data_IF_313145700952
#
_entry.id   IF_313145700952
#
_cell.length_a   1.000
_cell.length_b   1.000
_cell.length_c   1.000
_cell.angle_alpha   90.00
_cell.angle_beta   90.00
_cell.angle_gamma   90.00
#
_symmetry.space_group_name_H-M   'P 1'
#
loop_
_entity.id
_entity.type
_entity.pdbx_description
1 polymer ?
#
# COMPACT_ATOMS: atom_id res chain seq x y z
N UNK A 1 14.13 -5.40 -45.32
CA UNK A 1 12.95 -5.94 -44.29
C UNK A 1 13.03 -5.63 -43.05
N UNK A 2 13.31 -4.47 -42.46
CA UNK A 2 13.58 -4.70 -41.08
C UNK A 2 12.26 -3.51 -40.04
N UNK A 3 10.93 -3.60 -41.01
CA UNK A 3 10.22 -2.49 -40.32
C UNK A 3 9.09 -3.91 -39.58
N UNK A 4 8.94 -4.97 -39.84
CA UNK A 4 8.13 -5.89 -38.66
C UNK A 4 9.16 -6.43 -37.74
N UNK A 5 10.52 -6.39 -37.16
CA UNK A 5 10.72 -6.25 -35.78
C UNK A 5 10.82 -4.92 -34.88
N UNK A 6 10.35 -3.77 -35.67
CA UNK A 6 10.55 -2.51 -35.09
C UNK A 6 9.34 -2.10 -34.49
N UNK A 7 8.14 -2.80 -35.41
CA UNK A 7 6.89 -2.83 -35.32
C UNK A 7 6.33 -4.07 -33.72
N UNK A 8 7.17 -4.69 -33.64
CA UNK A 8 7.36 -5.81 -32.66
C UNK A 8 7.67 -4.95 -31.35
N UNK A 9 8.47 -4.51 -31.32
CA UNK A 9 9.28 -3.63 -30.14
C UNK A 9 8.88 -2.62 -29.88
N UNK A 10 8.10 -1.88 -30.93
CA UNK A 10 7.16 -0.82 -30.11
C UNK A 10 5.73 -0.75 -29.95
N UNK A 11 5.19 -2.29 -30.04
CA UNK A 11 4.22 -2.65 -29.45
C UNK A 11 4.38 -2.97 -27.98
N UNK A 12 5.64 -4.05 -27.57
CA UNK A 12 6.17 -4.35 -26.31
C UNK A 12 6.30 -3.57 -25.69
N UNK A 13 6.89 -2.07 -26.02
CA UNK A 13 7.47 -1.03 -25.15
C UNK A 13 5.75 -0.65 -25.27
N UNK A 14 4.81 -0.15 -25.66
CA UNK A 14 3.93 0.36 -25.59
C UNK A 14 2.78 -0.38 -24.13
N UNK A 15 2.90 -1.94 -25.03
CA UNK A 15 1.86 -2.76 -23.44
C UNK A 15 2.63 -2.36 -22.22
N UNK A 16 4.00 -2.09 -22.29
CA UNK A 16 5.04 -2.04 -21.08
C UNK A 16 4.77 -1.15 -20.20
N UNK A 17 4.14 0.27 -20.94
CA UNK A 17 4.20 1.16 -20.38
C UNK A 17 2.65 1.25 -19.89
N UNK A 18 1.87 0.83 -20.62
CA UNK A 18 0.62 0.48 -20.20
C UNK A 18 0.15 -0.68 -19.16
N UNK A 19 0.47 -1.61 -18.62
CA UNK A 19 1.06 -2.18 -17.79
C UNK A 19 1.30 -1.98 -16.74
N UNK A 20 2.50 -0.65 -16.46
CA UNK A 20 2.93 0.33 -15.75
C UNK A 20 1.71 1.39 -15.17
N UNK A 21 1.17 1.94 -15.94
CA UNK A 21 -0.13 2.30 -15.87
C UNK A 21 -1.04 2.48 -15.05
N UNK A 22 -1.06 0.75 -15.17
CA UNK A 22 -2.42 -0.06 -14.83
C UNK A 22 -2.08 -0.77 -13.09
N UNK A 23 -0.82 -0.33 -12.71
CA UNK A 23 -0.20 -0.92 -11.77
C UNK A 23 -0.74 0.01 -10.65
N UNK A 24 -1.75 -0.34 -9.25
CA UNK A 24 -2.21 0.52 -7.86
C UNK A 24 -1.44 1.35 -7.70
N UNK A 25 -1.35 1.97 -6.66
CA UNK A 25 -0.75 2.91 -5.84
C UNK A 25 -0.73 2.20 -4.72
N UNK A 26 0.03 1.58 -3.07
CA UNK A 26 -0.28 0.95 -2.15
C UNK A 26 -0.17 2.29 -0.90
N UNK A 27 -1.38 2.15 -0.32
CA UNK A 27 -0.77 3.09 0.83
C UNK A 27 -0.96 2.43 1.90
N UNK A 28 0.21 3.02 2.86
CA UNK A 28 0.64 1.71 3.89
C UNK A 28 0.97 3.44 5.31
N UNK A 29 0.44 2.85 6.23
CA UNK A 29 0.32 3.91 7.11
C UNK A 29 1.15 2.55 8.17
N UNK A 30 2.38 3.67 8.83
CA UNK A 30 3.07 3.08 9.91
C UNK A 30 3.25 3.72 10.84
N UNK A 31 3.75 3.09 11.85
CA UNK A 31 3.96 3.74 13.39
C UNK A 31 5.30 3.78 13.77
N UNK A 32 5.46 4.45 13.82
CA UNK A 32 7.34 5.08 13.96
C UNK A 32 7.26 6.29 15.44
N UNK A 33 8.43 6.68 15.88
CA UNK A 33 9.05 7.87 16.86
C UNK A 33 9.09 9.10 15.94
N UNK A 34 9.84 8.93 14.68
CA UNK A 34 10.21 9.87 14.05
C UNK A 34 8.86 10.76 13.85
N UNK A 35 8.99 12.14 13.38
CA UNK A 35 8.49 12.99 12.80
C UNK A 35 8.79 13.40 11.02
N UNK A 36 7.38 12.91 10.29
CA UNK A 36 7.74 13.02 8.93
C UNK A 36 6.35 13.92 8.33
N UNK A 37 6.64 14.41 7.32
CA UNK A 37 6.00 15.32 6.23
C UNK A 37 5.30 14.37 5.59
N UNK A 38 4.12 13.81 6.29
CA UNK A 38 2.88 13.29 5.21
C UNK A 38 2.15 13.37 4.04
N UNK A 39 2.09 13.43 3.32
CA UNK A 39 2.47 11.70 2.82
C UNK A 39 3.77 11.84 1.87
N UNK A 40 3.92 10.66 2.21
CA UNK A 40 5.92 10.23 1.54
C UNK A 40 5.09 9.60 0.55
N UNK A 41 5.83 9.88 -1.00
CA UNK A 41 5.78 9.29 -1.95
C UNK A 41 7.29 8.31 -2.28
N UNK A 42 7.18 6.77 -2.32
CA UNK A 42 8.14 6.25 -2.67
C UNK A 42 8.39 5.34 -3.93
N UNK A 43 8.80 5.68 -5.01
CA UNK A 43 8.45 5.08 -6.12
C UNK A 43 10.04 4.09 -6.28
N UNK A 44 11.10 4.27 -5.68
CA UNK A 44 12.36 3.42 -5.38
C UNK A 44 12.84 3.25 -3.81
N UNK A 45 13.74 2.55 -3.88
CA UNK A 45 14.47 2.18 -2.66
C UNK A 45 15.03 3.22 -1.63
N UNK A 46 15.68 3.94 -2.86
CA UNK A 46 16.84 5.41 -2.64
C UNK A 46 15.89 6.40 -1.76
N UNK A 47 14.42 6.49 -2.22
CA UNK A 47 13.97 7.64 -1.62
C UNK A 47 13.10 7.08 -0.55
N UNK A 48 13.56 6.08 0.51
CA UNK A 48 13.13 5.77 1.39
C UNK A 48 13.56 6.85 2.95
N UNK A 49 13.02 7.32 3.29
CA UNK A 49 13.45 8.60 4.51
C UNK A 49 14.11 7.32 5.41
N UNK A 50 14.97 8.32 5.96
CA UNK A 50 16.59 8.30 6.87
C UNK A 50 15.70 8.74 8.11
N UNK A 51 15.84 8.12 9.67
CA UNK A 51 15.21 7.89 10.54
C UNK A 51 13.76 7.06 11.02
N UNK A 52 13.81 5.85 10.07
CA UNK A 52 12.60 4.86 10.16
C UNK A 52 12.98 3.96 11.06
N UNK A 53 12.24 3.25 11.71
CA UNK A 53 12.72 1.98 12.10
C UNK A 53 12.84 0.95 10.93
N UNK A 54 14.01 -0.09 10.83
CA UNK A 54 14.19 -1.04 10.27
C UNK A 54 13.12 -1.84 9.34
N UNK A 55 11.88 -2.04 10.77
CA UNK A 55 10.84 -2.92 10.25
C UNK A 55 9.91 -2.37 9.54
N UNK A 56 9.72 -1.01 9.50
CA UNK A 56 9.39 0.21 8.51
C UNK A 56 9.44 0.06 7.77
N UNK A 57 11.10 0.20 7.24
CA UNK A 57 11.86 0.27 6.23
C UNK A 57 12.05 -1.09 5.25
N UNK A 58 11.88 -2.03 6.13
CA UNK A 58 10.68 -3.25 5.94
C UNK A 58 9.89 -3.21 4.66
N UNK A 59 9.06 -3.12 5.66
CA UNK A 59 7.46 -2.61 5.19
C UNK A 59 7.55 -2.34 3.91
N UNK A 60 8.21 -1.00 3.82
CA UNK A 60 7.80 -0.19 2.61
C UNK A 60 8.91 -1.22 0.89
N UNK A 61 9.65 -1.64 1.63
CA UNK A 61 10.35 -2.11 0.81
C UNK A 61 9.85 -3.87 -0.01
N UNK A 62 9.09 -4.55 1.30
CA UNK A 62 7.67 -5.34 0.67
C UNK A 62 6.57 -4.80 0.08
N UNK A 63 6.49 -3.99 -0.06
CA UNK A 63 5.53 -3.27 -0.43
C UNK A 63 5.47 -2.37 -1.90
N UNK A 64 7.13 -1.88 -1.68
CA UNK A 64 7.18 -1.70 -3.19
C UNK A 64 8.03 -3.07 -4.31
N UNK A 65 8.14 -3.89 -3.89
CA UNK A 65 8.21 -5.55 -4.22
C UNK A 65 7.10 -5.84 -4.61
N UNK A 66 5.69 -6.00 -4.50
CA UNK A 66 4.98 -6.23 -4.61
C UNK A 66 4.57 -7.90 -4.60
N UNK A 67 3.67 -8.26 -5.31
CA UNK A 67 3.63 -10.20 -6.04
C UNK A 67 4.18 -9.98 -6.77
N UNK A 68 3.63 -10.70 -8.25
CA UNK A 68 4.02 -11.09 -8.86
C UNK A 68 4.42 -9.44 -9.92
N UNK A 69 3.90 -8.61 -9.53
CA UNK A 69 4.52 -7.29 -10.49
C UNK A 69 4.18 -6.06 -9.27
N UNK A 70 5.85 -5.04 -9.12
CA UNK A 70 6.06 -4.14 -8.80
C UNK A 70 4.98 -3.41 -8.45
N UNK A 71 4.55 -2.92 -7.16
CA UNK A 71 3.66 -1.44 -7.57
C UNK A 71 4.22 -0.45 -8.03
N UNK A 72 3.34 0.89 -8.74
CA UNK A 72 3.45 1.63 -8.84
C UNK A 72 4.34 2.60 -8.33
N UNK A 73 3.65 3.11 -6.88
CA UNK A 73 4.52 3.61 -6.07
C UNK A 73 3.66 3.00 -4.74
N UNK A 74 4.29 3.59 -3.56
CA UNK A 74 4.01 3.64 -2.26
C UNK A 74 4.04 5.25 -1.77
N UNK A 75 2.82 5.36 -1.36
CA UNK A 75 2.25 6.18 -0.49
C UNK A 75 2.50 6.01 1.02
N UNK A 76 3.65 6.41 2.10
CA UNK A 76 3.22 6.26 3.69
C UNK A 76 3.20 7.33 4.46
N UNK A 77 2.16 7.46 5.32
CA UNK A 77 1.80 7.94 6.44
C UNK A 77 2.34 7.26 7.64
N UNK A 78 3.14 8.24 7.89
CA UNK A 78 3.98 7.82 9.45
C UNK A 78 3.14 8.87 10.68
N UNK A 79 2.73 8.02 11.14
CA UNK A 79 2.05 8.00 12.52
C UNK A 79 2.71 7.91 13.88
N UNK A 80 2.73 8.69 14.61
CA UNK A 80 2.91 9.08 16.30
C UNK A 80 3.41 7.17 16.49
N UNK A 81 4.25 6.57 16.83
CA UNK A 81 3.89 5.07 17.63
C UNK A 81 2.63 4.98 18.63
N UNK A 82 2.63 5.46 19.52
CA UNK A 82 1.33 5.85 19.67
C UNK A 82 0.11 5.94 19.44
N UNK A 83 0.24 6.75 18.54
CA UNK A 83 -0.65 7.23 17.72
C UNK A 83 -1.87 6.48 17.36
N UNK A 84 -3.16 7.01 17.10
CA UNK A 84 -4.41 6.53 16.23
C UNK A 84 -4.13 5.86 15.24
N UNK A 85 -4.49 5.17 14.13
CA UNK A 85 -4.51 4.87 13.23
C UNK A 85 -5.33 5.56 12.48
N UNK A 86 -6.68 5.98 12.89
CA UNK A 86 -7.43 7.60 12.62
C UNK A 86 -6.44 9.03 12.34
N UNK A 87 -5.39 9.35 12.83
CA UNK A 87 -4.98 10.18 12.45
C UNK A 87 -3.96 10.16 11.15
N UNK A 88 -4.45 9.04 10.20
CA UNK A 88 -3.87 9.22 9.04
C UNK A 88 -5.00 9.25 7.95
N UNK A 89 -6.41 9.05 8.42
CA UNK A 89 -7.49 9.11 7.55
C UNK A 89 -7.80 10.26 6.37
N UNK A 90 -7.60 11.89 7.68
CA UNK A 90 -7.76 12.88 6.92
C UNK A 90 -7.01 12.94 5.71
N UNK A 91 -5.34 12.31 6.00
CA UNK A 91 -4.42 12.71 4.94
C UNK A 91 -4.71 11.50 3.94
N UNK A 92 -4.94 10.68 4.02
CA UNK A 92 -5.17 9.51 3.41
C UNK A 92 -6.35 9.70 2.23
N UNK A 93 -7.57 10.43 2.94
CA UNK A 93 -8.86 10.74 1.98
C UNK A 93 -8.42 11.58 0.58
N UNK A 94 -7.48 12.55 1.32
CA UNK A 94 -7.18 13.76 0.17
C UNK A 94 -6.28 13.01 -0.69
N UNK A 95 -5.60 11.83 -0.63
CA UNK A 95 -4.55 11.30 -1.20
C UNK A 95 -5.53 10.20 -2.38
N UNK A 96 -4.68 9.53 -3.50
CA UNK A 96 -4.98 9.02 -4.39
C UNK A 96 -4.37 7.44 -4.38
N UNK A 97 -4.79 6.46 -3.82
CA UNK A 97 -4.19 5.40 -3.67
C UNK A 97 -5.12 4.18 -4.07
N UNK A 98 -5.32 3.17 -4.15
CA UNK A 98 -6.21 1.95 -4.42
C UNK A 98 -6.22 1.01 -3.26
N UNK A 99 -5.01 0.68 -2.75
CA UNK A 99 -4.84 -0.10 -1.82
C UNK A 99 -4.30 -0.22 -0.46
N UNK A 100 -4.96 -0.17 0.80
CA UNK A 100 -4.23 0.12 2.17
C UNK A 100 -3.92 -1.05 2.71
N UNK A 101 -3.18 -0.58 3.30
CA UNK A 101 -2.09 -1.90 3.91
C UNK A 101 -1.34 -0.66 5.32
N UNK A 102 -1.67 -1.25 6.57
CA UNK A 102 -1.99 -1.21 7.85
C UNK A 102 -1.01 -2.34 8.70
N UNK A 103 0.99 -2.37 8.81
CA UNK A 103 1.12 -3.60 9.65
C UNK A 103 1.00 -3.60 10.90
N UNK A 104 0.74 -2.36 11.77
CA UNK A 104 0.81 -2.55 13.20
C UNK A 104 -1.12 -2.22 13.27
N UNK A 105 -2.26 -2.18 12.82
CA UNK A 105 -3.37 -2.14 12.94
C UNK A 105 -3.95 -2.67 14.65
N UNK A 106 -3.13 -3.80 14.56
CA UNK A 106 -3.87 -3.89 16.27
C UNK A 106 -5.21 -3.77 15.99
N UNK A 107 -6.02 -3.62 17.62
CA UNK A 107 -7.12 -3.60 17.79
C UNK A 107 -8.19 -2.67 16.61
N UNK A 108 -7.72 -1.74 16.00
CA UNK A 108 -8.45 -0.70 15.15
C UNK A 108 -8.79 -1.31 13.70
N UNK A 109 -8.86 -2.30 13.62
CA UNK A 109 -9.32 -2.99 12.44
C UNK A 109 -10.90 -2.62 12.29
N UNK A 110 -11.70 -2.55 12.97
CA UNK A 110 -13.15 -2.15 12.60
C UNK A 110 -13.13 -0.59 12.67
N UNK A 111 -12.44 -0.10 13.05
CA UNK A 111 -12.45 1.52 13.04
C UNK A 111 -12.19 1.54 11.37
N UNK A 112 -10.90 1.34 10.66
CA UNK A 112 -10.66 1.36 9.67
C UNK A 112 -11.31 0.56 8.74
N UNK A 113 -12.03 -0.63 8.65
CA UNK A 113 -12.91 -1.38 7.93
C UNK A 113 -14.37 -0.29 7.68
N UNK A 114 -14.30 0.36 8.75
CA UNK A 114 -15.88 1.46 9.03
C UNK A 114 -15.82 2.24 8.26
N UNK A 115 -14.35 2.89 8.09
CA UNK A 115 -14.08 3.66 7.75
C UNK A 115 -13.59 3.95 6.12
N UNK A 116 -13.46 2.58 5.61
CA UNK A 116 -13.03 2.27 4.01
C UNK A 116 -14.78 2.12 3.47
N UNK A 117 -15.56 0.90 4.40
CA UNK A 117 -17.13 1.15 3.95
C UNK A 117 -17.23 2.77 3.60
N UNK A 118 -17.63 3.48 4.21
CA UNK A 118 -18.00 4.95 4.69
C UNK A 118 -17.10 5.82 3.28
N UNK A 119 -15.67 5.50 2.51
CA UNK A 119 -15.29 6.00 2.07
C UNK A 119 -15.68 5.20 0.43
N UNK A 120 -16.16 3.88 0.27
CA UNK A 120 -16.73 3.88 -1.30
C UNK A 120 -18.61 3.72 -1.11
N UNK A 121 -19.19 3.61 0.02
CA UNK A 121 -20.64 3.68 0.18
C UNK A 121 -20.84 5.33 -0.07
N UNK A 122 -20.20 6.36 0.29
CA UNK A 122 -20.25 7.80 0.97
C UNK A 122 -19.84 8.72 -0.32
N UNK A 123 -18.30 8.25 -0.41
CA UNK A 123 -17.66 8.90 -1.32
C UNK A 123 -17.44 8.64 -2.83
N UNK A 124 -17.75 7.71 -3.31
CA UNK A 124 -17.95 6.22 -4.31
C UNK A 124 -16.20 6.51 -4.63
N UNK A 125 -15.32 6.17 -3.28
CA UNK A 125 -14.13 5.68 -3.69
C UNK A 125 -13.94 4.30 -3.94
N UNK A 126 -13.00 4.00 -5.45
CA UNK A 126 -12.76 2.42 -5.07
C UNK A 126 -11.37 2.67 -4.55
N UNK A 127 -11.27 1.97 -2.87
CA UNK A 127 -10.15 2.00 -2.40
C UNK A 127 -10.87 0.44 -1.87
N UNK A 128 -9.24 -0.31 -1.42
CA UNK A 128 -9.35 -1.80 -0.47
C UNK A 128 -8.34 -1.60 0.51
N UNK A 129 -9.02 -1.64 1.34
CA UNK A 129 -7.66 -2.43 2.41
C UNK A 129 -7.71 -3.39 2.92
N UNK A 130 -6.43 -3.98 3.18
CA UNK A 130 -6.06 -5.70 3.75
C UNK A 130 -6.05 -5.92 4.80
N UNK A 131 -7.04 -6.33 6.13
CA UNK A 131 -7.37 -6.60 6.86
C UNK A 131 -7.07 -7.07 7.72
N UNK A 132 -6.22 -7.93 8.97
CA UNK A 132 -5.73 -9.19 9.55
C UNK A 132 -6.98 -9.54 9.75
N UNK A 133 -7.87 -10.97 10.06
CA UNK A 133 -8.57 -11.89 10.90
C UNK A 133 -9.97 -10.92 10.72
N UNK A 134 -10.41 -9.81 9.90
CA UNK A 134 -11.20 -9.54 10.09
C UNK A 134 -12.45 -9.50 8.92
N UNK A 135 -13.61 -10.57 9.46
CA UNK A 135 -14.61 -11.32 8.62
C UNK A 135 -15.71 -9.96 8.34
N UNK A 136 -15.58 -9.56 7.10
CA UNK A 136 -16.68 -8.67 6.34
C UNK A 136 -16.90 -9.11 4.86
N UNK A 137 -18.22 -8.89 4.60
CA UNK A 137 -18.55 -9.46 3.69
C UNK A 137 -19.03 -7.72 2.80
N UNK A 138 -17.90 -7.42 2.30
CA UNK A 138 -17.65 -6.30 1.79
C UNK A 138 -16.53 -5.69 0.78
N UNK A 139 -16.88 -5.50 -0.69
CA UNK A 139 -15.98 -5.64 -1.42
C UNK A 139 -14.44 -4.29 -1.31
N UNK A 140 -14.62 -3.31 -0.28
CA UNK A 140 -13.58 -3.22 -0.09
C UNK A 140 -12.57 -3.82 1.00
N UNK A 141 -13.11 -4.66 1.49
CA UNK A 141 -12.28 -5.47 2.25
C UNK A 141 -11.34 -6.88 2.28
N UNK A 142 -10.30 -6.81 2.28
CA UNK A 142 -9.66 -8.03 1.49
C UNK A 142 -9.32 -8.32 3.23
N UNK A 143 -9.84 -9.59 3.87
CA UNK A 143 -9.05 -10.54 4.70
C UNK A 143 -8.26 -11.48 4.57
N UNK A 144 -7.61 -11.30 5.84
CA UNK A 144 -6.53 -12.59 5.40
C UNK A 144 -6.39 -13.17 6.75
N UNK A 145 -6.51 -14.42 6.41
CA UNK A 145 -6.90 -15.44 8.18
C UNK A 145 -6.18 -16.47 8.61
N UNK A 146 -4.34 -15.73 8.30
CA UNK A 146 -3.26 -16.42 8.48
C UNK A 146 -2.78 -16.44 9.78
N UNK A 147 -2.21 -17.09 11.20
CA UNK A 147 -1.42 -16.77 12.14
C UNK A 147 -0.15 -16.47 11.89
N UNK A 148 0.37 -16.09 10.90
CA UNK A 148 1.39 -16.09 10.10
C UNK A 148 2.29 -16.19 9.08
N UNK A 149 2.88 -15.16 8.62
CA UNK A 149 3.04 -15.09 7.76
C UNK A 149 4.91 -15.44 7.37
N UNK A 150 5.81 -16.27 6.90
CA UNK A 150 6.86 -16.77 6.70
C UNK A 150 7.34 -16.07 5.09
N UNK A 151 8.47 -15.05 5.82
CA UNK A 151 9.48 -15.04 4.16
C UNK A 151 10.69 -15.18 3.92
N UNK A 152 10.97 -15.39 3.41
CA UNK A 152 12.48 -15.80 3.14
C UNK A 152 13.57 -15.44 4.25
N UNK A 153 13.53 -14.66 5.46
CA UNK A 153 14.48 -13.94 6.49
C UNK A 153 13.72 -13.72 7.61
N UNK A 154 12.34 -13.38 7.77
CA UNK A 154 11.37 -12.80 8.44
C UNK A 154 10.15 -13.72 8.67
N UNK A 155 9.45 -13.61 10.24
CA UNK A 155 8.26 -14.66 10.45
C UNK A 155 7.94 -13.12 11.08
N UNK A 156 6.32 -13.15 10.58
CA UNK A 156 5.32 -12.43 10.98
C UNK A 156 3.92 -12.52 11.29
N UNK A 157 3.37 -12.51 12.52
CA UNK A 157 2.65 -12.77 13.17
C UNK A 157 1.20 -11.82 13.25
#
# INVERSE_FOLDING_TARGET
MGLPEIDINFKSLAQTLMKRSERGTVALVLKDTGVFNNPIKIDSIEKIPKGLSEDNVEQIKLALKGGYTATKEVLVFVIAKEGKVADAFTPLVNSKWNYLAIPAVGEETEDVATWIKGLRDKKHKKVVAILPNYKADHEGIINFTTDEINTEKKKYS
#
